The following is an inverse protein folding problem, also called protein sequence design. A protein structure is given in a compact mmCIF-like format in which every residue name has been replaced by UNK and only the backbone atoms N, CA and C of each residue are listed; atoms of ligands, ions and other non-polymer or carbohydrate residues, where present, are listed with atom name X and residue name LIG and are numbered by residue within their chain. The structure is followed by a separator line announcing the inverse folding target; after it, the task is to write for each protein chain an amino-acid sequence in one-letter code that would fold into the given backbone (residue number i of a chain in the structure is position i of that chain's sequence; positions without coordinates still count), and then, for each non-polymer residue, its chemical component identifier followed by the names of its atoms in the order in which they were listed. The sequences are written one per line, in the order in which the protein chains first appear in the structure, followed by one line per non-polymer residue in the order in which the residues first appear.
data_IF_932190274163
#
_entry.id   IF_932190274163
#
_cell.length_a   1.000
_cell.length_b   1.000
_cell.length_c   1.000
_cell.angle_alpha   90.00
_cell.angle_beta   90.00
_cell.angle_gamma   90.00
#
_symmetry.space_group_name_H-M   'P 1'
#
loop_
_entity.id
_entity.type
_entity.pdbx_description
1 polymer ?
#
# COMPACT_ATOMS: atom_id res chain seq x y z
N UNK A 1 -52.77 67.01 24.69
CA UNK A 1 -53.67 67.42 23.10
C UNK A 1 -53.05 67.50 22.16
N UNK A 2 -52.69 66.82 20.82
CA UNK A 2 -52.05 66.66 19.67
C UNK A 2 -50.58 67.18 19.70
N UNK A 3 -49.67 66.08 19.60
CA UNK A 3 -48.44 66.04 19.02
C UNK A 3 -48.50 65.50 17.23
N UNK A 4 -48.06 66.62 16.75
CA UNK A 4 -47.63 67.02 15.43
C UNK A 4 -46.18 66.31 15.06
N UNK A 5 -46.41 65.57 14.03
CA UNK A 5 -44.55 64.91 13.19
C UNK A 5 -43.69 65.70 13.02
N UNK A 6 -42.20 65.27 13.23
CA UNK A 6 -41.23 66.17 12.29
C UNK A 6 -40.78 65.20 11.68
N UNK A 7 -40.93 64.87 10.19
CA UNK A 7 -39.70 63.82 9.32
C UNK A 7 -38.18 64.34 9.71
N UNK A 8 -37.76 63.46 10.25
CA UNK A 8 -36.05 63.50 9.25
C UNK A 8 -35.72 62.71 8.72
N UNK A 9 -35.26 63.28 7.44
CA UNK A 9 -34.74 62.55 6.51
C UNK A 9 -33.07 62.31 6.58
N UNK A 10 -32.88 60.97 6.36
CA UNK A 10 -31.44 59.93 6.71
C UNK A 10 -30.59 59.75 5.31
N UNK A 11 -29.53 60.84 5.15
CA UNK A 11 -28.58 60.46 4.19
C UNK A 11 -27.88 58.98 4.07
N UNK A 12 -28.02 58.71 3.13
CA UNK A 12 -27.48 57.09 2.69
C UNK A 12 -26.31 57.87 2.08
N UNK A 13 -24.99 57.38 2.64
CA UNK A 13 -24.10 57.11 2.07
C UNK A 13 -23.51 55.84 1.61
N UNK A 14 -23.43 55.74 0.27
CA UNK A 14 -23.41 54.57 -0.71
C UNK A 14 -21.58 54.41 -0.95
N UNK A 15 -20.62 53.04 -0.41
CA UNK A 15 -19.84 53.47 -0.22
C UNK A 15 -19.27 52.32 -1.30
N UNK A 16 -18.79 52.64 -2.55
CA UNK A 16 -18.48 51.59 -3.54
C UNK A 16 -17.27 51.06 -3.23
N UNK A 17 -17.12 49.52 -2.59
CA UNK A 17 -16.02 48.60 -2.44
C UNK A 17 -15.95 48.06 -4.09
N UNK A 18 -14.74 48.38 -4.59
CA UNK A 18 -14.30 47.17 -5.83
C UNK A 18 -13.94 46.50 -5.27
N UNK A 19 -14.41 45.09 -5.04
CA UNK A 19 -14.00 43.88 -4.87
C UNK A 19 -13.28 43.37 -6.48
N UNK A 20 -12.02 43.73 -6.24
CA UNK A 20 -11.39 42.90 -7.41
C UNK A 20 -11.29 41.67 -6.70
N UNK A 21 -12.17 40.73 -7.03
CA UNK A 21 -11.59 39.17 -7.03
C UNK A 21 -10.69 39.20 -8.02
N UNK A 22 -9.32 37.88 -7.23
CA UNK A 22 -8.37 37.68 -8.18
C UNK A 22 -9.06 36.25 -9.05
N UNK A 23 -8.96 36.61 -10.63
CA UNK A 23 -8.96 35.64 -11.56
C UNK A 23 -8.50 34.29 -11.07
N UNK A 24 -8.59 33.44 -10.26
CA UNK A 24 -7.67 32.15 -10.75
C UNK A 24 -7.93 31.68 -11.69
N UNK A 25 -7.25 31.79 -12.67
CA UNK A 25 -7.49 30.71 -14.06
C UNK A 25 -7.43 29.17 -13.36
N UNK A 26 -9.42 29.05 -13.62
CA UNK A 26 -9.51 27.71 -13.55
C UNK A 26 -8.59 26.88 -14.89
N UNK A 27 -7.49 26.69 -14.98
CA UNK A 27 -7.63 25.56 -15.99
C UNK A 27 -7.65 24.31 -15.81
N UNK A 28 -8.57 23.89 -16.09
CA UNK A 28 -9.23 22.71 -16.14
C UNK A 28 -8.23 21.65 -16.13
N UNK A 29 -8.17 20.81 -14.86
CA UNK A 29 -7.16 19.26 -15.25
C UNK A 29 -7.41 18.71 -16.19
N UNK A 30 -6.50 18.72 -16.83
CA UNK A 30 -6.77 17.63 -17.96
C UNK A 30 -7.64 16.35 -17.81
N UNK A 31 -9.07 16.25 -17.54
CA UNK A 31 -8.92 14.82 -17.12
C UNK A 31 -8.21 13.73 -17.51
N UNK A 32 -7.54 12.95 -17.01
CA UNK A 32 -6.59 11.97 -17.77
C UNK A 32 -7.99 10.73 -17.91
N UNK A 33 -7.64 9.84 -19.29
CA UNK A 33 -8.58 8.52 -19.38
C UNK A 33 -7.96 7.68 -19.78
N UNK A 34 -8.33 6.00 -19.42
CA UNK A 34 -7.79 5.15 -19.92
C UNK A 34 -6.57 5.39 -20.98
N UNK A 35 -6.75 5.65 -22.04
CA UNK A 35 -5.46 6.34 -22.84
C UNK A 35 -4.75 6.96 -22.44
N UNK A 36 -4.29 7.81 -21.39
CA UNK A 36 -3.57 8.50 -21.23
C UNK A 36 -2.79 8.08 -19.64
N UNK A 37 -2.74 6.48 -20.01
CA UNK A 37 -1.59 5.22 -18.90
C UNK A 37 -1.24 4.40 -20.28
N UNK A 38 0.47 4.23 -20.02
CA UNK A 38 0.72 3.06 -20.52
C UNK A 38 1.04 1.93 -19.19
N UNK A 39 0.25 0.44 -20.33
CA UNK A 39 0.12 -0.87 -19.62
C UNK A 39 1.61 -1.38 -18.99
N UNK A 40 1.41 -1.51 -17.88
CA UNK A 40 2.92 -2.29 -17.50
C UNK A 40 3.19 -3.65 -18.22
N UNK A 41 4.85 -3.67 -18.62
CA UNK A 41 4.45 -5.06 -19.23
C UNK A 41 4.17 -6.07 -18.61
N UNK A 42 4.28 -7.22 -19.03
CA UNK A 42 4.11 -8.95 -18.60
C UNK A 42 5.33 -9.01 -18.26
N UNK A 43 6.39 -8.71 -18.48
CA UNK A 43 7.91 -9.19 -17.83
C UNK A 43 8.36 -9.31 -16.76
N UNK A 44 8.74 -10.29 -16.10
CA UNK A 44 9.06 -9.91 -14.83
C UNK A 44 10.83 -10.23 -14.66
N UNK A 45 11.53 -9.73 -15.64
CA UNK A 45 12.59 -9.34 -16.12
C UNK A 45 13.20 -8.57 -15.33
N UNK A 46 12.15 -7.23 -15.19
CA UNK A 46 12.28 -6.01 -14.66
C UNK A 46 12.23 -6.21 -13.05
N UNK A 47 11.63 -7.21 -12.64
CA UNK A 47 10.64 -8.05 -11.06
C UNK A 47 11.69 -9.31 -10.93
N UNK A 48 13.20 -8.81 -10.49
CA UNK A 48 13.59 -10.00 -10.07
C UNK A 48 12.77 -10.67 -8.94
N UNK A 49 12.63 -12.26 -9.21
CA UNK A 49 11.85 -12.40 -7.00
C UNK A 49 11.77 -12.26 -6.08
N UNK A 50 11.36 -11.44 -5.55
CA UNK A 50 11.86 -10.92 -4.57
C UNK A 50 12.63 -11.73 -3.34
N UNK A 51 12.24 -13.04 -3.56
CA UNK A 51 13.25 -14.18 -2.37
C UNK A 51 14.52 -14.14 -2.99
N UNK A 52 14.81 -13.37 -4.99
CA UNK A 52 16.50 -13.47 -5.01
C UNK A 52 16.77 -12.05 -4.00
N UNK A 53 16.24 -11.09 -4.51
CA UNK A 53 16.55 -10.21 -3.66
C UNK A 53 17.02 -10.02 -2.29
N UNK A 54 16.02 -10.82 -1.48
CA UNK A 54 16.46 -10.65 -0.10
C UNK A 54 17.44 -12.31 0.41
N UNK A 55 17.54 -12.86 -1.02
CA UNK A 55 18.59 -14.07 -0.66
C UNK A 55 20.03 -13.43 -0.50
N UNK A 56 20.35 -11.99 -1.43
CA UNK A 56 21.20 -11.46 -1.78
C UNK A 56 21.53 -10.62 -0.65
N UNK A 57 20.58 -9.79 0.01
CA UNK A 57 20.69 -8.93 1.00
C UNK A 57 20.74 -9.01 2.27
N UNK A 58 20.72 -10.42 2.94
CA UNK A 58 20.38 -11.08 4.35
C UNK A 58 21.88 -11.13 4.26
N UNK A 59 22.51 -10.86 5.99
CA UNK A 59 22.14 -11.18 7.32
C UNK A 59 22.97 -10.58 8.42
N UNK A 60 22.57 -10.42 9.49
CA UNK A 60 21.85 -11.36 10.84
C UNK A 60 21.03 -10.20 11.36
N UNK A 61 20.05 -10.10 11.57
CA UNK A 61 19.38 -10.95 12.92
C UNK A 61 18.51 -11.97 13.03
N UNK A 62 19.61 -13.13 13.49
CA UNK A 62 19.90 -14.31 13.70
C UNK A 62 19.19 -14.94 14.94
N UNK A 63 17.96 -15.69 14.54
CA UNK A 63 17.88 -16.78 15.89
C UNK A 63 19.28 -17.57 15.36
N UNK A 64 20.30 -17.47 16.24
CA UNK A 64 20.70 -19.27 16.50
C UNK A 64 19.92 -20.18 17.14
N UNK A 65 19.19 -20.33 17.58
CA UNK A 65 18.49 -21.46 17.65
C UNK A 65 17.20 -21.75 16.71
N UNK A 66 17.12 -20.87 15.88
CA UNK A 66 16.59 -21.11 14.86
C UNK A 66 16.88 -22.72 13.79
N UNK A 67 15.55 -23.81 13.70
CA UNK A 67 16.08 -24.62 13.21
C UNK A 67 16.29 -24.62 11.72
N UNK A 68 17.77 -25.43 11.68
CA UNK A 68 18.03 -24.98 10.67
C UNK A 68 17.98 -26.14 9.38
N UNK A 69 16.66 -27.52 9.99
CA UNK A 69 16.08 -27.78 8.37
C UNK A 69 14.74 -27.75 8.15
N UNK A 70 14.21 -27.74 7.37
CA UNK A 70 12.72 -27.75 6.89
C UNK A 70 12.14 -28.90 8.11
N UNK A 71 12.59 -29.46 8.53
CA UNK A 71 11.68 -31.13 9.28
C UNK A 71 10.95 -30.24 10.57
N UNK A 72 11.05 -29.47 11.67
CA UNK A 72 11.02 -28.71 12.16
C UNK A 72 9.76 -27.70 12.58
N UNK A 73 8.90 -27.40 13.03
CA UNK A 73 7.70 -26.49 12.12
C UNK A 73 7.76 -25.55 12.79
N UNK A 74 7.97 -24.35 11.31
CA UNK A 74 7.73 -22.99 11.78
C UNK A 74 6.22 -22.60 11.74
N UNK A 75 6.18 -21.38 12.22
CA UNK A 75 4.99 -20.34 13.17
C UNK A 75 4.61 -20.10 11.36
N UNK A 76 5.08 -19.84 10.43
CA UNK A 76 5.18 -19.27 9.22
C UNK A 76 5.93 -20.40 8.87
N UNK A 77 4.99 -21.72 7.72
CA UNK A 77 5.87 -22.65 7.06
C UNK A 77 6.49 -22.19 5.63
N UNK A 78 7.05 -22.31 5.27
CA UNK A 78 7.48 -21.96 3.53
C UNK A 78 6.64 -22.25 2.65
N UNK A 79 5.84 -23.16 3.09
CA UNK A 79 4.69 -23.93 2.17
C UNK A 79 3.10 -23.23 2.53
N UNK A 80 3.46 -22.39 3.40
CA UNK A 80 1.96 -21.29 3.84
C UNK A 80 0.61 -21.83 2.71
N UNK A 81 -0.42 -22.37 3.23
CA UNK A 81 -1.30 -22.93 2.63
C UNK A 81 -2.86 -22.49 3.16
N UNK A 82 -3.30 -21.34 2.32
CA UNK A 82 -4.86 -21.08 3.04
C UNK A 82 -5.75 -22.16 2.24
N UNK A 83 -6.97 -22.54 3.06
CA UNK A 83 -7.41 -21.44 4.87
C UNK A 83 -6.29 -21.69 5.99
N UNK A 84 -5.74 -23.76 5.59
CA UNK A 84 -5.27 -24.27 6.72
C UNK A 84 -4.40 -23.40 7.71
N UNK A 85 -3.26 -22.72 7.29
CA UNK A 85 -2.49 -22.58 8.00
C UNK A 85 -2.53 -20.54 8.71
N UNK A 86 -3.98 -19.95 7.47
CA UNK A 86 -4.58 -19.03 8.18
C UNK A 86 -5.32 -19.25 9.33
N UNK A 87 -5.94 -20.53 9.62
CA UNK A 87 -6.90 -20.55 10.70
C UNK A 87 -6.19 -21.48 11.88
N UNK A 88 -4.99 -21.96 11.60
CA UNK A 88 -4.34 -23.22 12.91
C UNK A 88 -2.96 -22.67 13.14
N UNK A 89 -2.56 -22.43 14.54
CA UNK A 89 -0.56 -22.57 14.56
C UNK A 89 -0.41 -23.55 14.86
N UNK A 90 1.05 -24.10 13.98
CA UNK A 90 1.22 -25.26 13.84
C UNK A 90 2.28 -25.40 15.09
N UNK A 91 2.38 -24.47 15.76
CA UNK A 91 3.65 -24.63 16.92
C UNK A 91 2.61 -24.61 18.34
N UNK A 92 1.54 -24.65 17.98
CA UNK A 92 0.55 -24.31 19.26
C UNK A 92 -0.56 -25.55 19.32
N UNK A 93 0.03 -27.15 18.84
CA UNK A 93 -0.76 -27.86 18.50
C UNK A 93 -2.18 -27.98 18.02
N UNK A 94 -1.68 -27.35 16.47
CA UNK A 94 -2.93 -26.75 15.67
C UNK A 94 -3.93 -25.94 16.32
N UNK A 95 -3.90 -25.35 17.21
CA UNK A 95 -4.73 -24.37 18.30
C UNK A 95 -5.23 -23.48 16.85
N UNK A 96 -6.64 -22.68 17.06
CA UNK A 96 -7.10 -21.87 16.26
C UNK A 96 -5.99 -20.55 16.34
N UNK A 97 -5.47 -20.01 15.50
CA UNK A 97 -5.15 -18.52 15.43
C UNK A 97 -6.17 -17.74 15.66
N UNK A 98 -5.18 -17.03 16.81
CA UNK A 98 -6.09 -15.32 17.80
C UNK A 98 -5.21 -14.59 17.18
N UNK A 99 -5.87 -13.21 17.47
CA UNK A 99 -5.24 -12.01 16.83
C UNK A 99 -4.20 -11.93 15.50
N UNK A 100 -4.64 -12.62 14.54
CA UNK A 100 -4.10 -12.93 13.19
C UNK A 100 -4.78 -12.67 11.99
N UNK A 101 -4.96 -12.00 11.31
CA UNK A 101 -5.47 -11.46 10.32
C UNK A 101 -4.57 -11.86 9.18
N UNK A 102 -4.96 -12.77 8.19
CA UNK A 102 -4.25 -12.63 6.55
C UNK A 102 -4.73 -12.30 5.81
N UNK A 103 -4.03 -11.48 4.68
CA UNK A 103 -4.25 -10.91 3.67
C UNK A 103 -3.39 -11.34 2.39
N UNK A 104 -3.78 -10.59 1.34
CA UNK A 104 -3.02 -10.87 0.35
C UNK A 104 -2.71 -10.01 -1.06
N UNK A 105 -1.75 -9.82 -1.48
CA UNK A 105 -1.43 -8.71 -2.68
C UNK A 105 -1.51 -9.35 -4.07
N UNK A 106 -1.80 -8.37 -4.99
CA UNK A 106 -1.92 -8.90 -6.63
C UNK A 106 -1.64 -7.52 -7.43
N UNK A 107 -1.09 -8.13 -8.66
CA UNK A 107 -0.87 -7.45 -9.38
C UNK A 107 -1.70 -8.15 -11.24
N UNK A 108 -1.15 -7.65 -12.10
CA UNK A 108 -0.89 -7.88 -13.32
C UNK A 108 -0.37 -9.52 -13.48
N UNK A 109 0.43 -9.44 -12.88
CA UNK A 109 1.40 -10.90 -12.75
C UNK A 109 0.71 -12.38 -12.40
N UNK A 110 -1.01 -11.72 -11.41
CA UNK A 110 -1.99 -12.50 -11.02
C UNK A 110 -2.69 -12.99 -12.23
N UNK A 111 -3.13 -14.06 -12.02
CA UNK A 111 -4.32 -15.13 -13.01
C UNK A 111 -5.20 -13.72 -12.96
N UNK A 112 -5.78 -13.46 -14.36
CA UNK A 112 -6.77 -12.23 -14.56
C UNK A 112 -8.50 -13.43 -14.50
N UNK A 113 -8.31 -14.51 -13.97
CA UNK A 113 -9.31 -15.49 -13.77
C UNK A 113 -9.78 -15.73 -12.14
N UNK A 114 -8.83 -14.88 -11.33
CA UNK A 114 -8.99 -15.13 -10.10
C UNK A 114 -10.68 -14.60 -9.66
N UNK A 115 -10.84 -16.07 -8.74
CA UNK A 115 -12.47 -16.00 -8.02
C UNK A 115 -12.34 -15.22 -7.11
N UNK A 116 -12.79 -13.92 -6.82
CA UNK A 116 -12.46 -13.30 -5.73
C UNK A 116 -13.38 -13.43 -4.80
N UNK A 117 -15.02 -14.18 -5.07
CA UNK A 117 -16.00 -14.78 -4.09
C UNK A 117 -15.28 -15.90 -3.04
N UNK A 118 -13.91 -16.49 -3.57
CA UNK A 118 -13.59 -17.49 -2.55
C UNK A 118 -12.51 -16.68 -1.23
N UNK A 119 -12.48 -15.55 -1.73
CA UNK A 119 -10.86 -14.94 -0.52
C UNK A 119 -11.31 -15.51 1.49
N UNK A 120 -12.56 -14.72 1.22
CA UNK A 120 -13.31 -15.02 3.02
C UNK A 120 -13.19 -17.07 3.24
N UNK A 121 -13.77 -17.15 1.99
CA UNK A 121 -14.03 -18.89 2.66
C UNK A 121 -12.36 -19.90 2.36
N UNK A 122 -12.15 -18.87 2.06
CA UNK A 122 -9.96 -19.62 2.10
C UNK A 122 -9.55 -18.70 3.06
N UNK A 123 -10.00 -17.68 4.09
CA UNK A 123 -9.26 -17.27 5.44
C UNK A 123 -8.10 -15.85 4.71
N UNK A 124 -8.35 -15.65 3.39
CA UNK A 124 -7.77 -14.11 3.00
C UNK A 124 -8.89 -13.10 3.55
N UNK A 125 -8.31 -12.17 4.78
CA UNK A 125 -9.17 -11.42 5.17
C UNK A 125 -8.96 -9.55 4.61
N UNK A 126 -7.67 -9.72 3.79
CA UNK A 126 -8.03 -8.47 2.72
C UNK A 126 -7.13 -8.53 1.74
N UNK A 127 -7.48 -7.26 0.76
CA UNK A 127 -6.22 -7.83 -0.36
C UNK A 127 -6.16 -6.21 -0.41
N UNK A 128 -4.45 -6.43 -0.74
CA UNK A 128 -3.72 -4.80 -1.94
C UNK A 128 -3.98 -5.16 -3.48
N UNK A 129 -4.30 -4.39 -4.35
CA UNK A 129 -4.16 -4.52 -5.50
C UNK A 129 -2.90 -3.32 -6.41
N UNK A 130 -2.11 -3.82 -7.23
CA UNK A 130 -1.54 -2.48 -7.80
C UNK A 130 -2.16 -1.67 -8.52
N UNK A 131 -1.91 -0.53 -8.58
CA UNK A 131 -2.91 0.36 -9.63
C UNK A 131 -1.77 1.27 -10.54
N UNK A 132 -0.56 1.42 -10.28
CA UNK A 132 0.10 2.39 -10.96
C UNK A 132 1.23 2.41 -10.59
N UNK A 133 2.85 3.03 -11.12
CA UNK A 133 3.93 3.21 -11.01
C UNK A 133 4.10 4.49 -11.88
N UNK A 134 5.08 4.90 -10.81
CA UNK A 134 5.74 6.44 -11.46
C UNK A 134 4.22 7.04 -12.02
N UNK A 135 4.29 7.90 -12.50
CA UNK A 135 3.14 8.76 -13.76
C UNK A 135 2.19 8.46 -14.84
N UNK A 136 3.08 7.83 -15.25
CA UNK A 136 2.49 7.21 -16.60
C UNK A 136 1.57 6.24 -16.74
N UNK A 137 2.44 4.93 -16.22
CA UNK A 137 2.35 3.71 -15.97
C UNK A 137 1.04 2.81 -14.95
N UNK A 138 -0.06 2.40 -15.56
CA UNK A 138 -0.58 1.24 -14.85
C UNK A 138 -0.82 -0.09 -15.19
N UNK A 139 -1.25 -0.32 -13.43
CA UNK A 139 -1.36 -2.35 -13.39
C UNK A 139 -2.64 -2.31 -14.45
N UNK A 140 -2.54 -3.26 -15.85
CA UNK A 140 -3.26 -3.31 -16.30
C UNK A 140 -4.87 -4.13 -16.45
N UNK A 141 -4.21 -4.81 -14.85
CA UNK A 141 -5.46 -5.79 -14.16
C UNK A 141 -6.12 -4.93 -13.52
N UNK A 142 -5.78 -3.75 -12.82
CA UNK A 142 -6.48 -2.96 -11.12
C UNK A 142 -8.07 -2.94 -11.66
N UNK A 143 -8.19 -2.55 -12.61
CA UNK A 143 -9.58 -1.91 -13.15
C UNK A 143 -10.63 -3.04 -13.07
N UNK A 144 -10.00 -4.24 -13.50
CA UNK A 144 -11.00 -5.59 -13.18
C UNK A 144 -10.99 -6.07 -11.77
N UNK A 145 -9.68 -6.23 -11.29
CA UNK A 145 -9.73 -6.49 -9.78
C UNK A 145 -10.14 -5.35 -8.79
N UNK A 146 -10.07 -4.45 -9.25
CA UNK A 146 -10.83 -3.44 -8.34
C UNK A 146 -12.18 -3.49 -8.16
N UNK A 147 -12.67 -3.59 -9.39
CA UNK A 147 -14.00 -3.84 -9.44
C UNK A 147 -14.51 -5.31 -8.99
N UNK A 148 -14.39 -6.14 -9.33
CA UNK A 148 -14.56 -7.39 -8.63
C UNK A 148 -14.49 -8.00 -7.17
N UNK A 149 -13.04 -7.11 -6.65
CA UNK A 149 -13.52 -7.06 -5.47
C UNK A 149 -14.53 -6.14 -4.03
N UNK A 150 -14.68 -4.88 -5.49
CA UNK A 150 -15.42 -3.82 -4.97
C UNK A 150 -17.11 -4.06 -4.85
N UNK A 151 -17.73 -4.85 -5.55
CA UNK A 151 -18.81 -5.57 -5.97
C UNK A 151 -19.32 -6.73 -5.41
N UNK A 152 -18.80 -7.27 -4.82
CA UNK A 152 -18.91 -8.40 -3.84
C UNK A 152 -19.82 -8.02 -2.77
N UNK A 153 -20.75 -8.80 -2.15
CA UNK A 153 -21.36 -9.14 -1.59
C UNK A 153 -21.03 -9.02 -0.01
N UNK A 154 -21.43 -7.94 0.77
CA UNK A 154 -21.04 -7.82 2.23
C UNK A 154 -20.80 -8.85 2.69
N UNK A 155 -21.65 -10.25 2.84
CA UNK A 155 -21.66 -11.53 3.47
C UNK A 155 -20.41 -12.07 3.04
N UNK A 156 -19.49 -11.58 1.93
CA UNK A 156 -18.16 -12.50 1.38
C UNK A 156 -16.97 -11.21 0.80
N UNK A 157 -17.80 -10.26 1.11
CA UNK A 157 -16.50 -9.25 0.41
C UNK A 157 -15.35 -8.74 2.02
N UNK A 158 -14.40 -8.39 1.38
CA UNK A 158 -12.84 -8.70 1.91
C UNK A 158 -12.72 -7.09 2.02
N UNK A 159 -12.24 -6.13 2.62
CA UNK A 159 -11.52 -4.84 2.61
C UNK A 159 -10.28 -5.54 1.45
N UNK A 160 -9.92 -4.13 0.58
CA UNK A 160 -9.48 -4.15 -0.69
C UNK A 160 -8.33 -2.57 -0.57
N UNK A 161 -7.52 -2.52 -0.79
CA UNK A 161 -6.54 -1.46 -0.60
C UNK A 161 -6.12 -1.52 -2.23
N UNK A 162 -5.83 0.00 -2.76
CA UNK A 162 -4.91 0.00 -3.72
C UNK A 162 -3.38 0.68 -3.29
N UNK A 163 -2.44 0.61 -4.19
CA UNK A 163 -1.20 0.41 -4.33
C UNK A 163 -0.22 0.86 -5.11
N UNK A 164 0.46 2.15 -4.96
CA UNK A 164 1.59 2.55 -5.89
C UNK A 164 2.90 2.31 -5.79
N UNK A 165 3.54 1.94 -6.75
CA UNK A 165 4.90 1.82 -6.79
C UNK A 165 5.55 2.97 -7.04
N UNK A 166 6.40 3.76 -6.16
CA UNK A 166 7.10 4.84 -6.63
C UNK A 166 8.31 4.39 -7.36
N UNK A 167 8.37 5.51 -7.95
CA UNK A 167 9.45 5.06 -8.89
C UNK A 167 10.25 6.32 -9.09
N UNK A 168 11.92 6.02 -9.13
CA UNK A 168 12.55 7.28 -9.87
C UNK A 168 13.11 6.94 -11.15
N UNK A 169 12.65 6.64 -12.31
CA UNK A 169 12.10 6.24 -13.60
C UNK A 169 12.29 7.63 -14.50
N UNK A 170 11.69 8.63 -13.83
CA UNK A 170 11.78 9.76 -14.44
C UNK A 170 12.04 10.94 -13.12
N UNK A 171 12.26 12.20 -13.67
CA UNK A 171 12.01 13.66 -12.73
C UNK A 171 10.73 13.56 -12.06
N UNK A 172 10.16 13.33 -12.34
CA UNK A 172 8.73 13.21 -11.63
C UNK A 172 8.97 13.56 -10.19
N UNK A 173 8.48 14.24 -9.49
CA UNK A 173 7.94 14.47 -8.06
C UNK A 173 7.08 13.78 -7.66
N UNK A 174 7.05 13.51 -6.42
CA UNK A 174 6.39 12.98 -5.26
C UNK A 174 4.69 13.22 -5.44
N UNK A 175 4.94 14.20 -5.73
CA UNK A 175 3.19 15.01 -5.89
C UNK A 175 2.86 14.74 -7.06
N UNK A 176 3.47 14.74 -8.31
CA UNK A 176 3.16 14.09 -9.83
C UNK A 176 2.93 13.12 -9.41
N UNK A 177 3.23 12.17 -8.97
CA UNK A 177 3.07 10.25 -8.68
C UNK A 177 2.19 9.87 -8.06
N UNK A 178 1.88 10.60 -6.80
CA UNK A 178 0.75 10.58 -5.85
C UNK A 178 -0.73 10.91 -6.39
N UNK A 179 -0.64 12.41 -7.64
CA UNK A 179 -1.29 12.91 -8.60
C UNK A 179 -1.96 12.00 -9.35
N UNK A 180 -0.96 11.20 -10.25
CA UNK A 180 -1.38 10.32 -11.02
C UNK A 180 -1.74 8.88 -10.76
N UNK A 181 -1.66 8.43 -9.25
CA UNK A 181 -1.85 7.23 -8.43
C UNK A 181 -3.49 7.86 -7.93
N UNK A 182 -3.70 8.23 -7.71
CA UNK A 182 -5.40 9.11 -7.30
C UNK A 182 -6.19 9.56 -8.22
N UNK A 183 -5.63 9.88 -9.02
CA UNK A 183 -6.30 10.46 -10.85
C UNK A 183 -6.47 8.89 -11.21
N UNK A 184 -5.88 7.55 -11.04
CA UNK A 184 -6.40 6.67 -12.09
C UNK A 184 -7.36 5.63 -10.67
N UNK A 185 -6.86 5.69 -9.32
CA UNK A 185 -7.95 5.42 -8.56
C UNK A 185 -9.46 5.97 -8.49
N UNK A 186 -9.15 7.05 -8.97
CA UNK A 186 -10.44 7.64 -8.95
C UNK A 186 -11.43 7.72 -10.14
N UNK A 187 -10.67 7.26 -11.05
CA UNK A 187 -11.24 6.76 -12.49
C UNK A 187 -11.86 5.74 -12.42
N UNK A 188 -11.60 4.64 -11.15
CA UNK A 188 -12.22 3.53 -11.00
C UNK A 188 -13.36 3.32 -10.08
N UNK A 189 -13.70 4.43 -9.79
CA UNK A 189 -14.04 4.76 -8.56
C UNK A 189 -13.87 4.54 -6.97
N UNK A 190 -12.88 5.15 -7.06
CA UNK A 190 -11.80 6.04 -5.87
C UNK A 190 -12.21 4.80 -4.77
N UNK A 191 -11.66 5.44 -3.88
CA UNK A 191 -12.13 4.81 -2.39
C UNK A 191 -13.50 4.88 -1.85
N UNK A 192 -13.97 3.39 -1.10
CA UNK A 192 -15.52 3.46 -0.78
C UNK A 192 -15.03 3.23 1.07
N UNK A 193 -15.89 3.24 1.51
CA UNK A 193 -16.60 2.76 3.05
C UNK A 193 -15.88 1.12 3.37
N UNK A 194 -14.90 1.23 4.24
CA UNK A 194 -14.43 -0.27 4.02
C UNK A 194 -13.19 -0.47 3.74
N UNK A 195 -13.19 0.13 2.55
CA UNK A 195 -11.77 0.48 1.56
C UNK A 195 -10.29 0.46 2.95
N UNK A 196 -9.32 0.12 2.67
CA UNK A 196 -7.99 0.11 3.57
C UNK A 196 -7.21 1.46 2.39
N UNK A 197 -6.42 1.65 3.58
CA UNK A 197 -5.74 3.25 3.52
C UNK A 197 -4.61 3.18 1.85
N UNK A 198 -4.82 3.55 1.27
CA UNK A 198 -3.32 3.37 -0.09
C UNK A 198 -1.75 3.28 0.65
N UNK A 199 -1.86 2.60 -0.43
CA UNK A 199 0.21 2.31 0.15
C UNK A 199 0.68 3.02 -1.30
N UNK A 200 1.82 3.56 -0.35
CA UNK A 200 2.86 3.87 -1.44
C UNK A 200 4.31 2.40 -1.07
N UNK A 201 4.30 1.97 -2.25
CA UNK A 201 5.70 1.12 -2.49
C UNK A 201 6.99 1.53 -2.71
N UNK A 202 7.92 1.26 -1.84
CA UNK A 202 9.08 2.16 -1.43
C UNK A 202 9.99 0.78 -1.51
N UNK A 203 10.58 0.15 -2.65
CA UNK A 203 11.42 -0.58 -3.12
C UNK A 203 12.18 -0.73 -3.86
N UNK A 204 13.45 -1.75 -4.00
CA UNK A 204 14.39 -1.36 -5.34
C UNK A 204 13.25 -1.20 -6.45
N UNK A 205 13.62 0.10 -7.23
CA UNK A 205 12.93 0.49 -8.59
C UNK A 205 14.19 -0.22 -10.00
N UNK A 206 13.62 -1.84 -10.11
CA UNK A 206 14.76 -2.55 -10.95
C UNK A 206 13.73 -2.07 -12.47
N UNK A 207 15.16 -2.26 -13.13
CA UNK A 207 14.56 -2.65 -14.55
C UNK A 207 15.69 -3.33 -15.45
N UNK A 208 15.22 -3.45 -16.68
CA UNK A 208 16.49 -4.10 -17.43
C UNK A 208 18.14 -4.05 -17.22
N UNK A 209 18.32 -2.51 -16.99
CA UNK A 209 19.39 -2.59 -17.11
C UNK A 209 20.25 -1.71 -16.02
N UNK A 210 19.20 -1.81 -14.77
CA UNK A 210 19.33 -1.13 -13.55
C UNK A 210 19.06 -1.74 -12.69
N UNK A 211 20.12 -2.52 -11.82
CA UNK A 211 19.56 -3.44 -10.62
C UNK A 211 18.61 -2.57 -9.20
N UNK A 212 18.94 -1.34 -9.35
CA UNK A 212 18.25 -0.61 -8.28
C UNK A 212 18.38 1.10 -8.96
N UNK A 213 17.14 1.61 -9.69
CA UNK A 213 17.01 3.24 -10.06
C UNK A 213 17.19 4.41 -8.58
N UNK A 214 17.06 3.94 -7.73
CA UNK A 214 17.35 4.77 -6.46
C UNK A 214 18.85 5.09 -5.83
N UNK A 215 19.67 3.87 -6.59
CA UNK A 215 20.92 3.89 -6.73
C UNK A 215 21.57 5.29 -7.13
N UNK A 216 22.10 6.36 -6.74
CA UNK A 216 22.92 7.23 -7.10
C UNK A 216 22.15 8.66 -6.98
N UNK A 217 20.81 8.85 -6.27
CA UNK A 217 20.11 9.27 -5.43
C UNK A 217 20.52 10.06 -4.46
N UNK A 218 20.49 11.22 -3.31
CA UNK A 218 21.20 11.56 -2.08
C UNK A 218 19.61 10.65 -1.53
N UNK A 219 19.99 10.32 -0.15
CA UNK A 219 19.15 10.14 0.50
C UNK A 219 18.08 11.21 1.02
N UNK A 220 18.57 12.69 1.02
CA UNK A 220 17.30 14.04 0.57
C UNK A 220 16.65 13.35 -0.29
N UNK A 221 17.09 13.25 -1.70
CA UNK A 221 16.35 13.38 -2.59
C UNK A 221 15.22 12.04 -2.43
N UNK A 222 15.15 11.23 -2.31
CA UNK A 222 14.44 9.96 -1.95
C UNK A 222 13.53 10.27 -0.66
N UNK A 223 13.89 10.49 0.40
CA UNK A 223 13.00 11.00 1.68
C UNK A 223 12.22 11.77 1.37
N UNK A 224 12.30 13.01 0.53
CA UNK A 224 11.93 14.05 -0.30
C UNK A 224 10.56 13.38 -1.05
N UNK A 225 11.00 12.58 -2.06
CA UNK A 225 9.82 12.33 -2.85
C UNK A 225 9.08 11.28 -2.61
N UNK A 226 9.31 10.58 -1.27
CA UNK A 226 8.10 9.63 -0.55
C UNK A 226 7.58 10.68 0.50
N UNK A 227 7.92 11.80 0.86
CA UNK A 227 7.19 12.28 2.05
C UNK A 227 6.35 12.88 0.68
N UNK A 228 6.52 14.29 -0.18
CA UNK A 228 5.54 14.32 -1.33
C UNK A 228 4.85 13.33 -1.67
N UNK A 229 4.88 12.13 -1.67
CA UNK A 229 3.98 11.20 -2.37
C UNK A 229 2.84 11.00 -1.64
N UNK A 230 3.68 10.81 -0.42
CA UNK A 230 2.66 10.08 1.27
C UNK A 230 1.68 11.52 1.34
N UNK A 231 1.98 12.73 1.63
CA UNK A 231 1.21 13.80 2.18
C UNK A 231 0.31 14.38 0.76
N UNK A 232 0.87 14.17 -0.07
CA UNK A 232 -0.58 14.56 -1.38
C UNK A 232 -0.99 13.00 -1.12
N UNK A 233 -1.08 11.89 -1.12
CA UNK A 233 -1.87 10.74 -1.06
C UNK A 233 -3.22 11.12 0.23
N UNK A 234 -2.38 11.61 1.65
CA UNK A 234 -3.42 11.80 2.60
C UNK A 234 -4.27 12.81 2.27
N UNK A 235 -3.60 14.28 1.64
CA UNK A 235 -4.29 15.42 1.46
C UNK A 235 -5.45 15.25 0.04
N UNK A 236 -5.31 14.14 -0.48
CA UNK A 236 -6.40 13.98 -1.71
C UNK A 236 -7.33 12.47 -0.93
N UNK A 237 -7.29 11.98 -0.31
CA UNK A 237 -8.19 10.30 -0.20
C UNK A 237 -8.43 11.13 1.42
N UNK A 238 -7.75 11.87 2.11
CA UNK A 238 -7.87 12.28 3.37
C UNK A 238 -8.05 10.73 4.65
N UNK A 239 -7.42 9.94 3.84
CA UNK A 239 -6.73 8.53 4.72
C UNK A 239 -5.21 8.52 4.37
N UNK A 240 -4.78 7.98 5.53
CA UNK A 240 -3.10 8.25 6.29
C UNK A 240 -2.62 7.22 5.12
N UNK A 241 -1.71 6.96 4.17
CA UNK A 241 -1.00 6.19 3.78
C UNK A 241 -0.31 5.21 4.35
N UNK A 242 0.23 4.33 3.85
CA UNK A 242 1.34 3.01 4.43
C UNK A 242 2.47 2.78 3.59
N UNK A 243 3.05 2.72 4.24
CA UNK A 243 4.82 2.89 3.27
C UNK A 243 5.12 1.42 3.14
N UNK A 244 4.90 0.20 1.95
CA UNK A 244 5.50 -0.71 1.81
C UNK A 244 6.90 -0.79 1.67
N UNK A 245 7.49 -1.56 2.30
CA UNK A 245 9.06 -1.49 2.19
C UNK A 245 9.87 -2.71 2.45
N UNK A 246 11.21 -2.79 2.26
CA UNK A 246 11.97 -4.24 3.00
C UNK A 246 13.19 -3.46 3.88
N UNK A 247 13.26 -3.58 5.19
CA UNK A 247 14.24 -3.36 5.74
C UNK A 247 15.90 -3.60 5.08
N UNK A 248 16.19 -4.63 4.46
CA UNK A 248 17.33 -5.19 3.47
C UNK A 248 17.62 -3.90 2.15
N UNK A 249 15.83 -2.91 1.70
CA UNK A 249 16.38 -1.81 0.60
C UNK A 249 17.17 -0.65 1.28
N UNK A 250 17.52 -0.60 2.63
CA UNK A 250 17.80 0.69 3.33
C UNK A 250 19.69 0.43 3.74
N UNK A 251 20.22 1.11 2.74
CA UNK A 251 21.66 1.18 2.46
C UNK A 251 22.40 2.79 2.86
N UNK A 252 23.68 2.40 2.44
CA UNK A 252 24.25 3.86 2.54
C UNK A 252 24.27 4.37 1.20
N UNK A 253 23.41 3.41 0.30
CA UNK A 253 23.70 3.69 -1.11
C UNK A 253 22.33 4.29 -1.52
N UNK A 254 20.99 4.30 -0.70
CA UNK A 254 19.15 4.70 -0.84
C UNK A 254 19.58 5.20 0.55
N UNK A 255 18.59 5.38 1.34
CA UNK A 255 18.27 5.32 2.69
C UNK A 255 19.14 5.05 4.27
N UNK A 256 19.99 5.50 4.68
CA UNK A 256 20.80 4.82 5.61
C UNK A 256 19.26 4.63 7.19
N UNK A 257 19.48 3.88 7.50
CA UNK A 257 18.90 2.96 8.35
C UNK A 257 18.78 4.11 9.49
N UNK A 258 19.64 4.95 10.15
CA UNK A 258 19.92 6.04 10.67
C UNK A 258 18.60 7.38 10.65
N UNK A 259 18.35 7.31 9.28
CA UNK A 259 16.91 8.28 9.03
C UNK A 259 15.66 7.52 8.75
N UNK A 260 15.26 6.54 8.83
CA UNK A 260 14.30 5.89 9.05
C UNK A 260 12.74 6.51 9.96
N UNK A 261 13.98 7.58 11.33
CA UNK A 261 12.86 8.10 11.55
C UNK A 261 11.99 9.58 11.16
N UNK A 262 12.71 10.04 9.64
CA UNK A 262 11.84 11.06 9.09
C UNK A 262 10.29 10.64 8.52
N UNK A 263 10.09 9.02 8.53
CA UNK A 263 8.74 7.90 7.77
C UNK A 263 7.70 7.95 9.75
N UNK A 264 8.44 8.24 10.69
CA UNK A 264 7.99 8.18 11.46
C UNK A 264 5.91 8.30 12.04
N UNK A 265 5.69 9.11 10.98
CA UNK A 265 4.31 9.61 11.32
C UNK A 265 3.35 8.41 10.23
N UNK A 266 3.79 7.91 9.50
CA UNK A 266 3.37 6.58 8.76
C UNK A 266 3.43 5.04 9.11
N UNK A 267 2.45 4.37 8.70
CA UNK A 267 2.45 3.05 9.15
C UNK A 267 3.28 2.44 8.11
N UNK A 268 4.04 1.30 8.61
CA UNK A 268 4.73 0.37 8.07
C UNK A 268 4.18 -1.22 7.36
N UNK A 269 3.87 -1.52 6.36
CA UNK A 269 3.84 -2.80 5.96
C UNK A 269 5.46 -3.16 5.28
N UNK A 270 5.77 -4.24 6.11
CA UNK A 270 7.59 -4.61 5.68
C UNK A 270 7.60 -5.31 5.03
N UNK A 271 7.88 -6.22 4.48
CA UNK A 271 8.85 -6.94 3.77
C UNK A 271 9.81 -8.04 4.34
N UNK A 272 9.93 -9.10 4.66
CA UNK A 272 10.66 -10.02 5.15
C UNK A 272 10.52 -11.44 4.87
N UNK A 273 11.27 -12.14 4.18
CA UNK A 273 10.86 -13.34 3.93
C UNK A 273 11.64 -14.30 4.30
N UNK A 274 12.50 -13.84 5.91
CA UNK A 274 13.77 -14.82 6.00
C UNK A 274 12.92 -15.98 6.63
N UNK A 275 13.42 -17.17 6.55
CA UNK A 275 13.06 -18.36 7.02
C UNK A 275 12.80 -18.13 8.80
N UNK A 276 14.27 -17.87 9.39
CA UNK A 276 14.47 -18.10 10.76
C UNK A 276 13.48 -16.65 11.35
N UNK A 277 12.81 -15.83 10.60
CA UNK A 277 11.89 -14.76 11.70
C UNK A 277 10.11 -15.25 11.63
N UNK A 278 10.46 -16.17 10.63
CA UNK A 278 9.62 -16.96 10.53
C UNK A 278 8.62 -18.37 11.56
N UNK A 279 10.02 -18.54 12.17
CA UNK A 279 9.64 -19.18 13.28
C UNK A 279 8.97 -18.90 14.51
N UNK A 280 9.63 -17.54 14.84
CA UNK A 280 9.07 -16.55 16.33
C UNK A 280 7.90 -15.40 15.60
N UNK A 281 7.70 -15.57 14.21
CA UNK A 281 6.81 -14.01 13.71
C UNK A 281 7.26 -12.84 14.03
N UNK A 282 8.42 -12.64 14.05
CA UNK A 282 9.39 -11.73 14.86
C UNK A 282 9.69 -10.53 13.26
N UNK A 283 9.59 -10.23 12.57
CA UNK A 283 9.70 -9.59 11.47
C UNK A 283 10.88 -8.75 12.24
N UNK A 284 12.05 -8.32 10.68
CA UNK A 284 12.97 -7.39 10.91
C UNK A 284 12.00 -6.14 10.70
N UNK A 285 11.96 -5.42 11.26
CA UNK A 285 11.02 -3.97 10.98
C UNK A 285 12.27 -2.78 11.50
N UNK A 286 11.93 -1.36 11.12
CA UNK A 286 12.46 -0.58 10.73
C UNK A 286 12.51 0.20 11.98
N UNK A 287 14.01 0.96 12.69
CA UNK A 287 13.96 1.27 13.81
C UNK A 287 12.99 2.05 14.17
N UNK A 288 12.18 2.66 15.29
CA UNK A 288 11.17 3.59 15.42
C UNK A 288 9.97 4.09 14.76
N UNK A 289 9.71 3.17 14.13
CA UNK A 289 8.66 2.94 13.07
C UNK A 289 7.13 1.82 13.16
N UNK A 290 5.82 2.24 13.02
CA UNK A 290 5.08 1.41 13.64
C UNK A 290 4.86 0.60 12.71
N UNK A 291 5.55 -0.89 12.59
CA UNK A 291 4.85 -1.96 11.82
C UNK A 291 3.33 -2.17 12.27
N UNK A 292 2.42 -2.15 10.86
CA UNK A 292 1.47 -2.58 10.93
C UNK A 292 0.91 -4.08 10.19
N UNK A 293 1.67 -4.32 8.94
CA UNK A 293 1.87 -5.63 8.15
C UNK A 293 2.65 -6.33 8.19
N UNK A 294 3.11 -7.54 7.99
CA UNK A 294 4.13 -8.02 7.48
C UNK A 294 3.96 -8.71 6.35
N UNK A 295 4.60 -8.63 5.34
CA UNK A 295 4.65 -9.34 3.84
C UNK A 295 5.29 -10.65 4.33
N UNK A 296 5.21 -11.95 4.53
CA UNK A 296 5.58 -12.75 5.39
C UNK A 296 6.73 -13.63 3.98
N UNK A 297 6.18 -13.77 2.96
CA UNK A 297 6.13 -14.66 1.96
C UNK A 297 5.63 -14.23 0.16
N UNK A 298 5.98 -14.76 -0.78
CA UNK A 298 5.70 -14.12 -2.07
C UNK A 298 4.82 -15.65 -2.64
N UNK A 299 4.63 -16.55 -1.90
CA UNK A 299 4.97 -18.18 -2.31
C UNK A 299 3.47 -18.55 -1.57
N UNK A 300 2.58 -18.04 -1.17
CA UNK A 300 1.17 -19.05 -0.42
C UNK A 300 0.65 -19.78 -1.52
N UNK A 301 0.30 -20.79 -0.83
CA UNK A 301 -0.83 -21.69 -1.53
C UNK A 301 -2.19 -21.37 -1.35
N UNK A 302 -2.73 -21.35 -2.43
CA UNK A 302 -4.56 -21.07 -1.81
C UNK A 302 -5.52 -21.86 -3.12
N UNK A 303 -5.07 -23.33 -2.98
CA UNK A 303 -5.81 -24.65 -3.30
C UNK A 303 -7.21 -24.20 -4.22
N UNK A 304 -7.80 -24.49 -5.09
CA UNK A 304 -8.32 -23.97 -5.94
C UNK A 304 -8.54 -22.90 -6.00
N UNK A 305 -7.75 -21.66 -6.55
CA UNK A 305 -7.90 -20.80 -6.50
C UNK A 305 -6.42 -20.23 -7.80
N UNK A 306 -5.55 -20.45 -7.28
CA UNK A 306 -4.06 -20.36 -7.95
C UNK A 306 -3.55 -21.78 -8.02
N UNK A 307 -2.95 -22.25 -8.90
CA UNK A 307 -1.91 -22.75 -9.17
C UNK A 307 -0.36 -22.26 -8.46
N UNK A 308 -0.54 -20.75 -8.90
CA UNK A 308 0.96 -19.23 -8.92
C UNK A 308 0.44 -19.60 -7.00
N UNK A 309 1.86 -18.86 -6.50
CA UNK A 309 2.16 -18.27 -5.23
C UNK A 309 1.61 -16.94 -5.43
N UNK A 310 0.68 -16.87 -3.68
CA UNK A 310 0.56 -14.93 -3.63
C UNK A 310 1.27 -14.81 -2.92
N UNK A 311 1.45 -13.46 -2.80
CA UNK A 311 2.29 -12.24 -1.88
C UNK A 311 1.30 -12.24 -0.51
N UNK A 312 1.64 -12.61 -0.04
CA UNK A 312 0.95 -12.86 2.04
C UNK A 312 1.09 -12.29 2.80
N UNK A 313 0.46 -11.72 3.55
CA UNK A 313 0.64 -11.02 4.79
C UNK A 313 -0.29 -10.92 6.19
N UNK A 314 0.40 -10.74 6.78
CA UNK A 314 -0.24 -10.60 8.70
C UNK A 314 -0.47 -8.98 8.36
N UNK A 315 -1.78 -8.90 9.75
CA UNK A 315 -1.79 -8.18 10.91
C UNK A 315 -1.73 -8.86 11.77
N UNK A 316 -1.35 -8.22 12.79
CA UNK A 316 -1.07 -9.37 14.29
C UNK A 316 -2.36 -8.34 15.07
N UNK A 317 -3.39 -8.72 15.36
CA UNK A 317 -4.25 -7.96 16.26
C UNK A 317 -5.65 -8.52 15.78
N UNK A 318 -6.54 -8.45 16.91
CA UNK A 318 -8.31 -8.84 16.66
C UNK A 318 -8.71 -7.88 15.86
N UNK A 319 -9.87 -8.07 15.04
CA UNK A 319 -10.56 -7.70 13.55
C UNK A 319 -11.03 -6.52 14.04
N UNK A 320 -11.31 -6.13 15.52
CA UNK A 320 -12.05 -4.63 16.38
C UNK A 320 -10.16 -3.92 15.98
N UNK A 321 -9.16 -4.24 16.34
CA UNK A 321 -7.57 -3.43 16.10
C UNK A 321 -7.72 -3.23 14.73
N UNK A 322 -8.11 -4.27 13.69
CA UNK A 322 -7.59 -4.18 12.27
C UNK A 322 -8.46 -2.88 11.63
N UNK A 323 -9.53 -3.02 11.70
CA UNK A 323 -10.49 -1.70 11.37
C UNK A 323 -10.59 -0.45 12.03
N UNK A 324 -9.91 -0.45 13.68
CA UNK A 324 -9.55 0.82 14.20
C UNK A 324 -8.70 1.34 13.58
N UNK A 325 -7.26 0.12 13.18
CA UNK A 325 -6.14 1.06 12.68
C UNK A 325 -6.18 1.07 11.46
N UNK A 326 -6.78 0.32 10.51
CA UNK A 326 -7.21 0.97 8.89
C UNK A 326 -8.66 2.16 8.37
N UNK A 327 -8.93 2.22 9.81
CA UNK A 327 -10.65 3.02 9.72
C UNK A 327 -11.64 2.56 8.49
N UNK A 328 -11.56 1.10 8.86
CA UNK A 328 -12.41 0.27 7.94
C UNK A 328 -13.68 -0.23 9.28
N UNK A 329 -14.86 0.82 9.28
CA UNK A 329 -15.97 -0.05 9.71
C UNK A 329 -16.96 -0.13 8.93
#
# INVERSE_FOLDING_TARGET
MIRRSRLKLALIIVSFFTATAPFHCLLAEETRTESSWTDLPDDQSEDASRAKLFAEYEIPAYNPNAPETKNETLAIPPDFAFPRDARTDRLKDNKPRANSIFGIDISHYTSPDLDMTLLKQKDVKFIYIKATQGVLSKDKLFKKFWADAGNLPASIAVPRGAYHFLSSASDASGEEQANAFVDYLNLHGGLKTGDLPPVVDLEWDVSKTNPDRWVGHSADEIIAKTLDCLKQIEARTGRRPIIYTAKAWFSSKTIPLSRVGEFKDYPIWIADYNPKRKFDETPAVLPGSTTVIWQFTDRAKIPGLSTAGFDSSIFYGSDAKFRETFGVN
#
